data_IF_698333040649
#
_entry.id   IF_698333040649
#
_cell.length_a   1.000
_cell.length_b   1.000
_cell.length_c   1.000
_cell.angle_alpha   90.00
_cell.angle_beta   90.00
_cell.angle_gamma   90.00
#
_symmetry.space_group_name_H-M   'P 1'
#
loop_
_entity.id
_entity.type
_entity.pdbx_description
1 polymer ?
#
# COMPACT_ATOMS: atom_id res chain seq x y z
N UNK A 1 -23.09 11.51 18.34
CA UNK A 1 -21.53 11.13 18.83
C UNK A 1 -20.51 11.85 17.77
N UNK A 2 -19.74 12.28 18.43
CA UNK A 2 -18.14 13.00 17.65
C UNK A 2 -16.93 12.25 17.18
N UNK A 3 -16.81 12.09 16.08
CA UNK A 3 -16.05 11.13 15.61
C UNK A 3 -14.76 12.27 14.52
N UNK A 4 -13.80 11.71 15.06
CA UNK A 4 -12.51 12.06 14.52
C UNK A 4 -12.19 11.08 13.59
N UNK A 5 -11.86 11.78 12.17
CA UNK A 5 -10.92 10.62 11.03
C UNK A 5 -9.79 11.09 10.76
N UNK A 6 -8.38 10.81 10.73
CA UNK A 6 -7.60 10.83 9.97
C UNK A 6 -6.86 10.02 8.44
N UNK A 7 -5.94 10.66 7.85
CA UNK A 7 -5.15 9.42 7.07
C UNK A 7 -3.84 9.55 7.21
N UNK A 8 -3.36 8.64 7.57
CA UNK A 8 -1.61 8.76 8.16
C UNK A 8 -0.85 7.80 7.10
N UNK A 9 0.45 7.87 6.59
CA UNK A 9 1.58 7.23 5.83
C UNK A 9 1.59 7.35 4.61
N UNK A 10 2.02 6.91 4.21
CA UNK A 10 1.70 7.03 2.12
C UNK A 10 0.50 7.06 1.77
N UNK A 11 0.20 7.97 1.08
CA UNK A 11 -0.97 8.09 -0.01
C UNK A 11 -1.38 7.42 -1.11
N UNK A 12 -2.84 6.68 -1.13
CA UNK A 12 -2.99 5.87 -2.15
C UNK A 12 -4.73 5.94 -2.59
N UNK A 13 -5.30 5.70 -3.96
CA UNK A 13 -6.02 5.83 -4.73
C UNK A 13 -7.64 5.38 -3.50
N UNK A 14 -8.47 5.90 -3.25
CA UNK A 14 -9.49 5.68 -2.25
C UNK A 14 -9.23 5.78 -1.03
N UNK A 15 -8.69 6.30 -0.58
CA UNK A 15 -8.49 7.15 0.90
C UNK A 15 -9.52 8.59 1.09
N UNK A 16 -10.09 9.02 0.29
CA UNK A 16 -11.21 10.01 -0.38
C UNK A 16 -12.24 9.39 -0.50
N UNK A 17 -12.46 8.14 -1.01
CA UNK A 17 -13.89 7.60 -0.40
C UNK A 17 -14.24 6.50 0.62
N UNK A 18 -13.20 6.07 1.41
CA UNK A 18 -13.42 5.67 2.97
C UNK A 18 -13.98 7.37 3.53
N UNK A 19 -13.14 8.37 3.31
CA UNK A 19 -13.53 9.61 4.38
C UNK A 19 -14.88 10.32 4.05
N UNK A 20 -15.53 10.28 2.59
CA UNK A 20 -16.54 10.38 1.78
C UNK A 20 -17.39 9.48 2.73
N UNK A 21 -17.35 8.02 2.55
CA UNK A 21 -18.26 7.07 3.70
C UNK A 21 -18.59 7.25 4.63
N UNK A 22 -17.75 7.74 5.57
CA UNK A 22 -17.41 7.93 7.15
C UNK A 22 -18.82 8.87 7.23
N UNK A 23 -18.43 9.81 6.48
CA UNK A 23 -19.26 11.48 7.08
C UNK A 23 -20.37 10.79 6.39
N UNK A 24 -20.93 10.35 5.33
CA UNK A 24 -22.45 9.67 5.07
C UNK A 24 -23.48 9.29 5.81
N UNK A 25 -22.19 7.90 6.35
CA UNK A 25 -22.91 7.24 7.16
C UNK A 25 -23.07 8.18 8.82
N UNK A 26 -22.20 8.38 9.62
CA UNK A 26 -22.25 9.15 10.66
C UNK A 26 -23.17 10.28 10.38
N UNK A 27 -22.99 11.67 9.28
CA UNK A 27 -23.78 12.52 9.12
C UNK A 27 -25.51 12.62 9.13
N UNK A 28 -25.75 11.53 8.09
CA UNK A 28 -26.82 11.44 7.00
C UNK A 28 -27.46 10.84 7.60
N UNK A 29 -27.05 9.47 8.11
CA UNK A 29 -27.92 8.29 8.77
C UNK A 29 -27.80 8.19 10.08
N UNK A 30 -26.65 8.68 11.06
CA UNK A 30 -26.62 8.75 12.29
C UNK A 30 -27.00 10.15 13.23
N UNK A 31 -26.82 11.52 12.40
CA UNK A 31 -26.96 12.66 13.14
C UNK A 31 -25.82 13.09 13.60
N UNK A 32 -24.74 12.56 13.52
CA UNK A 32 -23.34 12.63 14.32
C UNK A 32 -22.46 13.72 13.97
N UNK A 33 -21.68 14.38 14.97
CA UNK A 33 -20.58 15.61 13.85
C UNK A 33 -19.37 14.64 13.35
N UNK A 34 -18.63 14.85 12.32
CA UNK A 34 -17.15 14.13 12.16
C UNK A 34 -16.23 15.60 11.93
N UNK A 35 -14.99 15.47 12.18
CA UNK A 35 -14.35 16.05 11.87
C UNK A 35 -13.04 15.37 11.33
N UNK A 36 -12.00 15.94 10.59
CA UNK A 36 -10.96 15.63 9.63
C UNK A 36 -9.35 16.11 10.89
N UNK A 37 -9.29 15.28 11.25
CA UNK A 37 -7.14 15.60 11.53
C UNK A 37 -6.41 15.98 10.69
N UNK A 38 -6.10 17.35 10.04
CA UNK A 38 -5.00 17.15 9.50
C UNK A 38 -3.68 16.55 8.91
N UNK A 39 -3.26 16.03 7.94
CA UNK A 39 -1.60 15.66 7.71
C UNK A 39 -1.59 14.31 9.08
N UNK A 40 -2.57 13.60 9.16
CA UNK A 40 -2.57 12.81 10.09
C UNK A 40 -2.57 12.73 11.55
N UNK A 41 -1.79 11.87 12.07
CA UNK A 41 -1.80 11.87 13.47
C UNK A 41 -1.10 13.19 14.27
N UNK A 42 -0.27 13.46 13.22
CA UNK A 42 0.35 15.24 13.11
C UNK A 42 -0.80 16.25 13.65
N UNK A 43 -2.10 16.27 13.11
CA UNK A 43 -2.90 16.98 13.49
C UNK A 43 -3.91 16.66 14.61
N UNK A 44 -3.88 15.59 14.84
CA UNK A 44 -4.40 15.07 16.28
C UNK A 44 -3.21 15.81 17.44
N UNK A 45 -2.04 15.57 17.52
CA UNK A 45 -1.48 15.86 17.98
C UNK A 45 -1.25 17.37 18.17
N UNK A 46 -1.53 17.89 17.40
CA UNK A 46 -1.29 19.60 17.15
C UNK A 46 -2.68 20.33 17.10
N UNK A 47 -3.77 19.34 17.37
CA UNK A 47 -5.78 19.95 17.58
C UNK A 47 -5.47 20.50 15.76
N UNK A 48 -4.67 20.75 15.07
CA UNK A 48 -5.21 20.88 13.71
C UNK A 48 -6.35 20.08 13.14
N UNK A 49 -7.44 20.63 12.80
CA UNK A 49 -8.74 19.92 12.22
C UNK A 49 -9.42 20.79 11.35
N UNK A 50 -10.64 19.81 10.63
CA UNK A 50 -11.17 20.86 9.44
C UNK A 50 -13.08 20.18 9.94
N UNK A 51 -14.08 20.60 10.30
CA UNK A 51 -15.20 20.33 9.96
C UNK A 51 -15.65 19.06 8.74
N UNK A 52 -15.78 17.87 8.93
CA UNK A 52 -16.27 17.20 8.16
C UNK A 52 -18.17 17.05 7.81
N UNK A 53 -18.54 17.95 6.63
CA UNK A 53 -20.16 17.59 6.56
C UNK A 53 -20.20 16.97 4.91
N UNK A 54 -21.22 17.00 4.83
CA UNK A 54 -21.76 16.37 3.67
C UNK A 54 -21.35 17.06 1.94
N UNK A 55 -20.97 18.66 2.33
CA UNK A 55 -20.94 19.32 1.38
C UNK A 55 -18.96 19.30 1.54
N UNK A 56 -18.63 19.50 2.42
CA UNK A 56 -16.88 19.48 2.43
C UNK A 56 -16.38 17.62 1.58
N UNK A 57 -17.29 16.57 1.41
CA UNK A 57 -16.89 15.32 0.73
C UNK A 57 -18.04 15.48 -0.32
N UNK A 58 -18.53 16.32 -0.91
CA UNK A 58 -18.91 16.35 -2.15
C UNK A 58 -18.33 16.27 -3.11
N UNK A 59 -18.07 15.41 -4.32
CA UNK A 59 -17.09 14.85 -5.51
C UNK A 59 -15.74 14.41 -5.16
N UNK A 60 -15.52 14.01 -4.33
CA UNK A 60 -14.07 13.52 -3.86
C UNK A 60 -13.62 11.84 -4.20
N UNK A 61 -15.41 11.12 -4.15
CA UNK A 61 -15.27 9.70 -4.32
C UNK A 61 -14.18 9.17 -5.42
N UNK A 62 -13.67 9.65 -6.56
CA UNK A 62 -13.18 9.66 -7.70
C UNK A 62 -11.37 10.03 -7.15
N UNK A 63 -11.47 10.94 -6.52
CA UNK A 63 -10.52 11.59 -6.31
C UNK A 63 -9.50 11.01 -5.54
N UNK A 64 -7.96 10.99 -6.05
CA UNK A 64 -7.37 10.33 -5.58
C UNK A 64 -5.99 11.28 -4.48
N UNK A 65 -5.43 10.45 -3.70
CA UNK A 65 -4.45 11.32 -2.68
C UNK A 65 -5.81 11.75 -1.12
N UNK A 66 -5.59 12.20 -0.31
CA UNK A 66 -6.53 12.51 0.39
C UNK A 66 -6.83 14.25 0.89
N UNK A 67 -7.98 14.11 0.96
CA UNK A 67 -8.01 15.88 1.37
C UNK A 67 -7.61 16.26 2.70
N UNK A 68 -7.71 15.45 3.46
CA UNK A 68 -6.85 15.87 4.75
C UNK A 68 -5.40 15.88 4.75
N UNK A 69 -4.64 15.65 3.87
CA UNK A 69 -3.75 15.34 3.55
C UNK A 69 -2.69 14.27 4.73
N UNK A 70 -1.40 13.84 4.81
CA UNK A 70 -0.97 13.00 5.39
C UNK A 70 0.78 13.36 5.46
N UNK A 71 0.81 12.61 7.01
CA UNK A 71 2.33 12.72 7.44
C UNK A 71 2.76 11.53 7.96
N UNK A 72 4.13 11.17 8.28
CA UNK A 72 5.14 10.68 9.25
C UNK A 72 5.06 10.06 10.29
N UNK A 73 4.64 11.29 11.01
CA UNK A 73 4.30 11.58 12.04
C UNK A 73 3.82 10.92 13.11
N UNK A 74 4.27 10.18 14.22
CA UNK A 74 3.60 9.34 15.16
C UNK A 74 3.00 9.67 16.36
N UNK A 75 2.17 9.28 17.39
CA UNK A 75 2.42 9.70 18.87
C UNK A 75 3.58 8.98 19.36
N UNK A 76 4.33 8.14 19.01
CA UNK A 76 5.18 7.34 19.68
C UNK A 76 6.54 8.28 19.54
N UNK A 77 6.88 8.56 18.44
CA UNK A 77 7.95 9.51 17.95
C UNK A 77 7.92 10.42 19.00
N UNK A 78 7.18 11.14 20.04
CA UNK A 78 6.95 12.06 20.74
C UNK A 78 7.18 11.82 22.26
N UNK A 79 7.73 12.34 23.37
CA UNK A 79 7.66 11.45 24.59
C UNK A 79 6.51 11.77 25.54
N UNK A 80 6.00 12.68 25.17
CA UNK A 80 4.28 12.46 25.17
C UNK A 80 3.43 12.49 24.36
N UNK A 81 3.57 11.81 23.56
CA UNK A 81 2.28 12.07 22.27
C UNK A 81 1.30 11.43 22.39
N UNK A 82 1.14 10.40 23.38
CA UNK A 82 0.10 9.44 23.96
C UNK A 82 -1.10 10.54 24.66
N UNK A 83 -0.25 11.23 25.53
CA UNK A 83 -0.61 11.97 26.97
C UNK A 83 -1.41 13.04 26.05
N UNK A 84 -0.69 13.81 25.02
CA UNK A 84 -1.21 15.45 24.30
C UNK A 84 -1.94 14.72 23.44
N UNK A 85 -2.75 13.36 22.80
CA UNK A 85 -3.43 12.85 21.83
C UNK A 85 -5.00 12.38 22.73
N UNK A 86 -4.18 12.19 23.91
CA UNK A 86 -5.66 11.77 25.11
C UNK A 86 -6.17 13.09 25.49
N UNK A 87 -5.49 14.15 25.85
CA UNK A 87 -5.86 15.47 26.11
C UNK A 87 -7.03 16.29 25.15
N UNK A 88 -6.37 16.30 23.83
CA UNK A 88 -7.16 17.07 22.79
C UNK A 88 -8.04 16.10 22.48
N UNK A 89 -8.39 14.25 22.25
CA UNK A 89 -9.65 13.82 22.48
C UNK A 89 -10.51 14.10 23.62
N UNK A 90 -10.14 14.32 24.96
CA UNK A 90 -11.01 14.56 25.79
C UNK A 90 -11.27 15.87 25.85
N UNK A 91 -10.55 17.37 24.98
CA UNK A 91 -10.87 18.75 24.72
C UNK A 91 -11.82 19.08 24.00
N UNK A 92 -11.75 17.97 23.13
CA UNK A 92 -13.05 18.19 21.72
C UNK A 92 -13.95 17.04 21.92
N UNK A 93 -14.53 16.41 22.87
CA UNK A 93 -15.34 15.73 23.42
C UNK A 93 -15.45 14.68 22.47
N UNK A 94 -14.61 14.06 21.55
CA UNK A 94 -14.50 13.04 20.27
C UNK A 94 -15.31 11.46 21.47
N UNK A 95 -16.05 10.69 20.79
CA UNK A 95 -16.49 9.79 21.44
C UNK A 95 -15.69 8.26 20.76
N UNK A 96 -14.80 9.09 19.45
CA UNK A 96 -14.26 7.71 18.11
C UNK A 96 -13.53 8.67 17.58
N UNK A 97 -12.58 7.89 17.32
CA UNK A 97 -10.94 8.42 16.23
C UNK A 97 -11.50 7.10 15.07
N UNK A 98 -11.28 7.53 13.67
CA UNK A 98 -11.10 6.35 12.76
C UNK A 98 -9.87 6.47 12.02
N UNK A 99 -8.51 5.86 12.14
CA UNK A 99 -7.35 6.08 11.47
C UNK A 99 -7.02 5.17 10.57
N UNK A 100 -6.82 5.82 9.23
CA UNK A 100 -7.17 4.99 7.95
C UNK A 100 -5.55 5.32 7.57
N UNK A 101 -5.07 4.25 7.27
CA UNK A 101 -3.41 3.78 6.80
C UNK A 101 -3.13 2.65 7.09
N UNK A 102 -1.70 2.79 6.57
CA UNK A 102 -0.75 1.32 6.68
C UNK A 102 -0.68 0.95 7.86
N UNK A 103 0.66 -0.13 7.77
CA UNK A 103 1.16 -0.67 9.22
C UNK A 103 1.32 -0.33 10.17
N UNK A 104 2.44 1.47 10.26
CA UNK A 104 2.56 2.20 10.83
C UNK A 104 1.64 2.69 11.46
N UNK A 105 0.78 3.08 10.65
CA UNK A 105 -0.76 4.05 11.09
C UNK A 105 -1.36 3.01 12.05
N UNK A 106 -1.73 2.12 11.75
CA UNK A 106 -2.28 0.72 12.59
C UNK A 106 -1.35 0.36 13.93
N UNK A 107 -0.08 0.38 13.88
CA UNK A 107 0.76 0.31 14.89
C UNK A 107 0.23 1.86 15.69
N UNK A 108 0.24 2.57 15.46
CA UNK A 108 -0.27 3.78 16.47
C UNK A 108 -1.46 3.58 16.70
N UNK A 109 -2.79 3.67 16.04
CA UNK A 109 -4.08 3.54 16.60
C UNK A 109 -4.20 2.08 17.67
N UNK A 110 -3.31 1.07 17.33
CA UNK A 110 -3.20 -0.27 18.32
C UNK A 110 -2.81 0.49 19.61
N UNK A 111 -1.49 1.55 19.95
CA UNK A 111 -0.73 1.77 20.96
C UNK A 111 -1.95 2.99 21.32
N UNK A 112 -2.71 4.38 20.55
CA UNK A 112 -3.83 4.62 21.32
C UNK A 112 -4.80 3.82 21.68
N UNK A 113 -5.34 2.52 21.33
CA UNK A 113 -6.51 1.42 21.77
C UNK A 113 -5.94 1.52 23.09
N UNK A 114 -4.33 0.76 23.28
CA UNK A 114 -4.20 -0.34 24.27
C UNK A 114 -4.05 1.38 25.59
N UNK A 115 -3.94 2.55 25.10
CA UNK A 115 -4.13 3.58 25.91
C UNK A 115 -5.27 4.39 26.46
N UNK A 116 -6.67 3.77 26.01
CA UNK A 116 -7.76 3.47 26.14
C UNK A 116 -8.72 4.72 25.36
N UNK A 117 -8.19 5.19 24.31
CA UNK A 117 -8.74 5.79 23.23
C UNK A 117 -9.43 5.21 22.54
N UNK A 118 -10.66 5.52 22.06
CA UNK A 118 -12.13 4.77 21.10
C UNK A 118 -11.45 4.37 19.68
N UNK A 119 -10.63 3.68 18.96
CA UNK A 119 -9.63 3.46 18.33
C UNK A 119 -10.60 2.73 16.95
N UNK A 120 -10.64 2.95 15.71
CA UNK A 120 -11.52 1.97 15.08
C UNK A 120 -10.67 2.31 13.99
N UNK A 121 -9.72 1.39 13.17
CA UNK A 121 -9.29 1.26 12.41
C UNK A 121 -9.41 1.20 10.80
N UNK A 122 -8.98 1.27 9.95
CA UNK A 122 -9.38 1.10 8.32
C UNK A 122 -8.07 0.80 7.42
N UNK A 123 -7.85 -0.43 6.87
CA UNK A 123 -6.41 -0.55 6.49
C UNK A 123 -6.45 0.08 5.12
N UNK A 124 -5.33 0.33 5.21
CA UNK A 124 -5.17 1.35 3.86
C UNK A 124 -3.66 1.19 3.19
N UNK A 125 -3.23 0.34 2.45
CA UNK A 125 -2.18 0.62 1.54
C UNK A 125 -2.27 -0.08 0.29
N UNK A 126 -1.39 0.57 -0.52
CA UNK A 126 -1.18 -0.20 -1.93
C UNK A 126 -0.19 -1.56 -2.28
N UNK A 127 0.85 -1.61 -1.13
CA UNK A 127 1.62 -2.72 -0.81
C UNK A 127 0.76 -4.21 -0.58
N UNK A 128 -0.71 -3.89 0.14
CA UNK A 128 -1.64 -5.22 0.24
C UNK A 128 -1.12 -5.76 1.57
N UNK A 129 0.18 -5.80 2.50
CA UNK A 129 0.72 -6.59 3.28
C UNK A 129 0.06 -6.52 4.19
N UNK A 130 -1.20 -5.72 4.86
CA UNK A 130 -1.52 -5.79 6.42
C UNK A 130 -2.25 -7.45 6.40
N UNK A 131 -1.87 -8.15 7.79
CA UNK A 131 -2.26 -9.15 8.02
C UNK A 131 -4.14 -8.93 7.80
N UNK A 132 -4.41 -10.38 7.93
CA UNK A 132 -5.99 -10.28 8.84
C UNK A 132 -6.85 -10.10 7.91
N UNK A 133 -6.81 -9.50 6.73
CA UNK A 133 -7.65 -8.75 5.42
C UNK A 133 -7.05 -9.50 4.28
N UNK A 134 -8.11 -9.76 3.13
CA UNK A 134 -7.56 -10.44 2.20
C UNK A 134 -7.43 -9.45 1.17
N UNK A 135 -7.86 -8.43 1.24
CA UNK A 135 -7.61 -6.92 0.32
C UNK A 135 -7.59 -5.40 1.19
N UNK A 136 -6.22 -5.24 0.55
CA UNK A 136 -6.11 -3.31 0.87
C UNK A 136 -6.85 -2.34 0.02
N UNK A 137 -7.60 -1.95 0.42
CA UNK A 137 -7.60 -0.76 -1.00
C UNK A 137 -6.51 0.19 -1.34
N UNK A 138 -6.54 0.81 -2.70
CA UNK A 138 -5.22 0.89 -3.16
C UNK A 138 -4.80 0.16 -3.63
N UNK A 139 -4.52 -1.28 -3.92
CA UNK A 139 -3.93 -2.61 -4.23
C UNK A 139 -4.14 -2.94 -5.68
N UNK A 140 -5.30 -2.68 -5.84
CA UNK A 140 -6.44 -2.99 -7.07
C UNK A 140 -5.36 -1.80 -8.05
N UNK A 141 -5.85 -0.38 -7.34
CA UNK A 141 -5.29 0.82 -8.59
C UNK A 141 -3.62 0.83 -8.85
N UNK A 142 -2.82 0.03 -8.25
CA UNK A 142 -1.61 -0.08 -7.96
C UNK A 142 -1.23 -0.80 -9.39
N UNK A 143 -1.80 -2.13 -9.05
CA UNK A 143 -1.77 -3.30 -9.95
C UNK A 143 -2.01 -2.74 -11.03
N UNK A 144 -3.07 -2.02 -11.50
CA UNK A 144 -3.80 -1.55 -12.79
C UNK A 144 -3.01 -0.69 -13.48
N UNK A 145 -2.01 0.34 -12.65
CA UNK A 145 -0.98 1.25 -13.05
C UNK A 145 -0.20 0.30 -13.44
N UNK A 146 0.42 -0.57 -12.72
CA UNK A 146 2.09 -1.08 -13.43
C UNK A 146 1.40 -1.80 -14.44
N UNK A 147 0.32 -2.47 -14.60
CA UNK A 147 -0.24 -3.40 -15.66
C UNK A 147 0.11 -2.74 -16.87
N UNK A 148 -0.46 -1.58 -16.68
CA UNK A 148 -0.93 -0.31 -18.04
C UNK A 148 0.88 -0.28 -18.63
N UNK A 149 1.51 0.16 -17.25
CA UNK A 149 3.06 0.47 -18.05
C UNK A 149 3.54 -0.58 -18.32
N UNK A 150 3.24 -1.24 -18.19
CA UNK A 150 4.22 -2.96 -18.50
C UNK A 150 3.49 -3.34 -20.32
N UNK A 151 2.48 -3.19 -20.27
CA UNK A 151 1.48 -3.18 -21.78
C UNK A 151 2.30 -2.58 -22.84
N UNK A 152 2.20 -1.10 -22.41
CA UNK A 152 2.88 -0.02 -22.92
C UNK A 152 4.48 0.04 -23.36
N UNK A 153 5.09 -0.87 -22.55
CA UNK A 153 6.82 -1.11 -22.66
C UNK A 153 6.79 -2.40 -23.21
N UNK A 154 5.98 -3.58 -24.00
CA UNK A 154 5.56 -4.37 -24.15
C UNK A 154 6.34 -3.93 -25.90
N UNK A 155 5.73 -3.11 -26.62
CA UNK A 155 5.82 -2.67 -27.58
C UNK A 155 7.12 -1.90 -28.15
N UNK A 156 7.52 -1.12 -27.47
CA UNK A 156 9.27 -0.69 -26.98
C UNK A 156 10.38 -1.47 -27.10
N UNK A 157 10.03 -2.55 -26.36
CA UNK A 157 10.84 -4.06 -25.97
C UNK A 157 11.17 -5.01 -27.21
N UNK A 158 9.94 -4.92 -27.51
CA UNK A 158 10.08 -5.47 -28.93
C UNK A 158 10.53 -4.93 -30.27
N UNK A 159 9.84 -3.80 -30.09
CA UNK A 159 10.93 -2.74 -31.58
C UNK A 159 12.69 -2.71 -31.57
N UNK A 160 12.56 -2.50 -30.32
CA UNK A 160 14.32 -2.60 -30.01
C UNK A 160 15.01 -3.73 -29.25
N UNK A 161 14.49 -4.85 -29.52
CA UNK A 161 14.71 -6.35 -29.19
C UNK A 161 15.93 -6.11 -27.50
N UNK A 162 15.29 -5.60 -26.59
CA UNK A 162 16.08 -5.60 -25.79
C UNK A 162 15.23 -6.23 -24.81
N UNK A 163 16.25 -6.11 -23.55
CA UNK A 163 15.44 -6.45 -22.46
C UNK A 163 15.00 -5.68 -21.35
N UNK A 164 13.74 -5.37 -20.70
CA UNK A 164 13.25 -4.31 -19.73
C UNK A 164 12.94 -4.72 -18.55
N UNK A 165 13.73 -4.21 -17.29
CA UNK A 165 13.48 -4.62 -16.42
C UNK A 165 12.57 -3.63 -15.46
N UNK A 166 11.84 -3.66 -15.06
CA UNK A 166 10.33 -2.86 -14.56
C UNK A 166 10.58 -3.11 -13.09
N UNK A 167 10.76 -1.62 -12.08
CA UNK A 167 10.61 -1.89 -10.68
C UNK A 167 9.21 -1.08 -10.58
N UNK A 168 8.97 -2.25 -9.77
CA UNK A 168 7.62 -1.80 -8.92
C UNK A 168 7.37 -1.26 -7.86
N UNK A 169 6.36 -0.87 -6.79
CA UNK A 169 6.59 -0.92 -5.30
C UNK A 169 6.10 -2.04 -4.50
N UNK A 170 5.97 -1.91 -3.40
CA UNK A 170 5.88 -3.27 -2.56
C UNK A 170 6.30 -3.14 -1.45
N UNK A 171 7.57 -2.45 -0.79
CA UNK A 171 8.50 -2.71 0.29
C UNK A 171 8.90 -3.94 0.24
N UNK A 172 8.57 -4.63 1.11
CA UNK A 172 8.90 -6.20 1.68
C UNK A 172 7.73 -7.00 1.09
N UNK A 173 7.47 -6.53 0.16
CA UNK A 173 6.27 -7.80 -0.12
C UNK A 173 6.19 -7.82 -2.01
N UNK A 174 5.80 -8.73 -2.51
CA UNK A 174 6.26 -8.47 -4.01
C UNK A 174 4.78 -8.98 -4.47
N UNK A 175 3.34 -8.36 -3.52
CA UNK A 175 2.40 -8.58 -4.28
C UNK A 175 2.04 -7.49 -5.54
N UNK A 176 2.49 -6.38 -5.61
CA UNK A 176 2.24 -5.88 -6.99
C UNK A 176 3.04 -6.12 -7.80
N UNK A 177 3.82 -6.73 -8.00
CA UNK A 177 5.18 -7.02 -8.81
C UNK A 177 4.43 -8.44 -9.35
N UNK A 178 3.81 -9.67 -8.70
CA UNK A 178 3.61 -10.73 -9.10
C UNK A 178 2.04 -10.34 -9.75
N UNK A 179 1.26 -9.53 -9.09
CA UNK A 179 0.16 -9.35 -10.02
C UNK A 179 0.01 -8.52 -11.29
N UNK A 180 0.69 -7.35 -11.33
CA UNK A 180 1.26 -6.87 -12.85
C UNK A 180 1.75 -7.43 -13.57
N UNK A 181 2.58 -8.71 -13.24
CA UNK A 181 4.00 -9.04 -14.29
C UNK A 181 3.03 -10.74 -14.25
N UNK A 182 2.26 -11.04 -13.81
CA UNK A 182 1.06 -11.86 -14.44
C UNK A 182 0.17 -11.47 -14.95
N UNK A 183 -0.62 -10.36 -15.16
CA UNK A 183 -1.52 -9.60 -15.91
C UNK A 183 -1.07 -9.15 -17.02
N UNK A 184 0.34 -8.68 -17.05
CA UNK A 184 0.83 -8.16 -18.20
C UNK A 184 1.50 -9.50 -18.79
N UNK A 185 1.14 -10.46 -18.54
CA UNK A 185 2.86 -11.64 -18.95
C UNK A 185 4.63 -11.57 -19.22
N UNK A 186 4.29 -11.06 -18.27
CA UNK A 186 5.82 -10.68 -17.86
C UNK A 186 6.78 -12.19 -18.33
N UNK A 187 8.41 -11.91 -18.17
CA UNK A 187 8.88 -13.51 -18.64
C UNK A 187 9.96 -13.25 -17.36
N UNK A 188 9.86 -13.22 -16.08
CA UNK A 188 10.69 -13.39 -14.96
C UNK A 188 9.75 -12.05 -14.19
N UNK A 189 9.13 -13.07 -12.79
CA UNK A 189 9.37 -11.65 -11.41
C UNK A 189 10.00 -11.56 -10.39
N UNK A 190 10.43 -11.57 -9.97
CA UNK A 190 11.69 -10.99 -8.56
C UNK A 190 10.81 -10.47 -7.18
N UNK A 191 10.74 -11.19 -5.83
CA UNK A 191 10.52 -10.51 -5.19
C UNK A 191 10.90 -10.69 -3.90
N UNK A 192 10.56 -10.17 -2.36
CA UNK A 192 11.11 -9.97 -1.85
C UNK A 192 11.24 -11.33 -1.10
N UNK A 193 10.18 -12.14 -1.00
CA UNK A 193 9.76 -13.22 -0.28
C UNK A 193 10.94 -14.77 -0.79
N UNK A 194 11.30 -14.15 -2.22
CA UNK A 194 11.87 -15.43 -2.56
C UNK A 194 13.02 -14.58 -3.16
N UNK A 195 14.23 -14.79 -2.19
CA UNK A 195 15.56 -14.32 -3.09
C UNK A 195 16.09 -15.39 -4.16
N UNK A 196 16.29 -14.10 -5.23
CA UNK A 196 16.66 -14.93 -6.47
C UNK A 196 17.99 -15.30 -6.95
N UNK A 197 18.29 -16.03 -8.06
CA UNK A 197 20.04 -16.69 -8.14
C UNK A 197 20.38 -15.76 -9.52
N UNK A 198 21.00 -15.11 -9.95
CA UNK A 198 21.28 -14.45 -11.12
C UNK A 198 21.54 -14.94 -12.11
N UNK A 199 21.98 -16.38 -12.11
CA UNK A 199 22.45 -17.43 -12.92
C UNK A 199 21.35 -18.08 -13.50
N UNK A 200 20.38 -18.32 -12.66
CA UNK A 200 19.13 -18.75 -12.63
C UNK A 200 18.22 -17.85 -13.48
N UNK A 201 17.60 -16.77 -13.13
CA UNK A 201 17.28 -15.56 -14.11
C UNK A 201 17.98 -15.62 -15.70
N UNK A 202 19.07 -15.10 -15.65
CA UNK A 202 19.82 -15.37 -16.52
C UNK A 202 19.75 -16.41 -17.58
N UNK A 203 19.69 -17.65 -17.54
CA UNK A 203 19.03 -18.66 -17.65
C UNK A 203 17.84 -18.56 -18.54
N UNK A 204 16.83 -18.25 -17.51
CA UNK A 204 15.59 -17.97 -18.12
C UNK A 204 15.30 -16.60 -18.85
N UNK A 205 16.15 -15.85 -18.78
CA UNK A 205 15.49 -14.96 -19.79
C UNK A 205 16.38 -15.02 -20.81
N UNK A 206 17.49 -15.62 -21.03
CA UNK A 206 18.50 -16.38 -22.24
C UNK A 206 17.86 -17.18 -23.39
N UNK A 207 17.16 -18.40 -22.30
CA UNK A 207 16.04 -19.86 -23.08
C UNK A 207 14.75 -18.95 -23.92
N UNK A 208 14.74 -17.78 -23.58
CA UNK A 208 13.81 -17.11 -24.37
C UNK A 208 14.74 -16.40 -25.77
N UNK A 209 15.48 -15.73 -25.85
CA UNK A 209 16.19 -15.24 -26.98
C UNK A 209 16.61 -16.42 -27.96
N UNK A 210 17.06 -17.67 -27.41
CA UNK A 210 17.53 -19.04 -28.14
C UNK A 210 16.28 -19.72 -28.38
N UNK A 211 14.88 -19.74 -28.22
CA UNK A 211 13.85 -20.06 -28.63
C UNK A 211 13.25 -19.11 -29.38
N UNK A 212 14.39 -17.64 -30.09
CA UNK A 212 13.70 -17.15 -31.51
C UNK A 212 12.80 -15.91 -30.45
N UNK A 213 13.03 -15.94 -29.77
CA UNK A 213 12.12 -14.22 -29.16
C UNK A 213 12.99 -13.26 -29.18
N UNK A 214 12.24 -12.15 -29.23
CA UNK A 214 13.35 -11.15 -29.30
C UNK A 214 13.47 -9.93 -28.91
N UNK A 215 12.74 -9.98 -27.49
CA UNK A 215 12.83 -9.11 -26.28
C UNK A 215 12.30 -10.17 -24.77
N UNK A 216 12.52 -9.64 -24.10
CA UNK A 216 11.90 -9.82 -22.55
C UNK A 216 11.48 -8.48 -21.51
N UNK A 217 10.21 -9.14 -20.68
CA UNK A 217 10.21 -8.34 -19.63
C UNK A 217 10.87 -8.73 -18.44
N UNK A 218 10.96 -8.45 -17.34
CA UNK A 218 11.49 -8.82 -16.13
C UNK A 218 10.54 -7.56 -15.14
N UNK A 219 9.71 -7.87 -14.26
CA UNK A 219 9.37 -7.02 -13.37
C UNK A 219 10.01 -7.50 -11.88
N UNK A 220 10.37 -6.82 -10.84
CA UNK A 220 11.12 -6.91 -9.86
C UNK A 220 10.31 -5.65 -9.27
N UNK A 221 9.66 -6.46 -7.84
CA UNK A 221 9.52 -5.56 -6.85
C UNK A 221 11.02 -4.69 -6.49
N UNK A 222 10.51 -3.72 -5.96
CA UNK A 222 11.80 -2.79 -5.20
C UNK A 222 12.68 -3.11 -3.76
N UNK A 223 11.93 -4.31 -3.03
CA UNK A 223 12.44 -4.93 -2.35
C UNK A 223 13.14 -6.34 -2.45
N UNK A 224 12.94 -6.57 -3.61
CA UNK A 224 13.45 -8.17 -4.03
C UNK A 224 14.99 -7.63 -3.79
N UNK A 225 15.55 -9.31 -3.63
CA UNK A 225 17.25 -8.96 -3.17
C UNK A 225 17.88 -10.53 -4.04
N UNK A 226 19.19 -10.49 -4.25
CA UNK A 226 19.49 -11.57 -4.96
C UNK A 226 19.76 -12.77 -3.71
N UNK A 227 20.48 -13.93 -3.86
CA UNK A 227 20.72 -15.06 -2.94
C UNK A 227 21.90 -14.34 -2.40
N UNK A 228 22.93 -14.84 -1.50
CA UNK A 228 23.98 -14.22 -1.01
C UNK A 228 24.97 -14.73 -1.93
N UNK A 229 25.92 -13.90 -2.81
CA UNK A 229 27.05 -14.07 -3.21
C UNK A 229 26.67 -14.56 -4.87
N UNK A 230 25.20 -14.45 -5.40
CA UNK A 230 25.20 -14.48 -6.34
C UNK A 230 25.38 -13.14 -7.67
N UNK A 231 25.23 -12.09 -6.81
CA UNK A 231 25.56 -10.65 -7.73
C UNK A 231 26.12 -9.74 -6.86
N UNK A 232 26.95 -8.74 -6.88
CA UNK A 232 27.32 -7.47 -6.33
C UNK A 232 25.91 -6.92 -5.96
N UNK A 233 25.61 -6.64 -4.72
CA UNK A 233 23.79 -6.05 -4.74
C UNK A 233 24.46 -4.58 -3.69
N UNK A 234 23.77 -3.59 -3.81
CA UNK A 234 23.77 -2.47 -3.00
C UNK A 234 22.28 -2.27 -2.32
N UNK A 235 21.88 -2.67 -1.05
CA UNK A 235 20.88 -2.72 -0.55
C UNK A 235 20.36 -1.27 -0.16
N UNK A 236 21.52 0.35 -0.07
CA UNK A 236 20.63 1.71 -0.47
C UNK A 236 20.70 1.77 1.29
N UNK A 237 20.25 2.62 1.67
CA UNK A 237 20.25 3.49 3.30
C UNK A 237 19.26 3.08 3.80
N UNK A 238 19.34 3.82 4.68
CA UNK A 238 18.19 4.33 5.67
C UNK A 238 17.50 5.88 5.54
N UNK A 239 16.18 6.12 5.77
CA UNK A 239 15.46 7.34 5.76
C UNK A 239 15.73 8.13 7.19
N UNK A 240 15.74 9.15 7.31
CA UNK A 240 15.59 10.00 8.70
C UNK A 240 14.77 9.67 9.76
N UNK A 241 13.66 8.44 9.21
CA UNK A 241 12.65 8.34 10.32
C UNK A 241 13.37 6.60 10.15
N UNK A 242 14.73 6.29 9.66
CA UNK A 242 14.64 4.85 10.42
C UNK A 242 14.11 3.40 8.91
N UNK A 243 13.43 4.10 8.32
CA UNK A 243 13.12 3.61 6.88
C UNK A 243 13.80 2.97 6.01
N UNK A 244 13.53 1.74 5.33
CA UNK A 244 14.56 1.31 3.76
C UNK A 244 14.92 2.23 3.11
N UNK A 245 15.73 2.16 2.36
CA UNK A 245 15.69 3.08 1.40
C UNK A 245 16.50 2.24 0.10
N UNK A 246 15.06 1.90 -1.00
CA UNK A 246 16.07 1.11 -2.17
C UNK A 246 17.02 1.46 -2.72
N UNK A 247 17.93 0.95 -3.08
CA UNK A 247 19.29 1.20 -3.78
C UNK A 247 18.83 1.18 -5.82
N UNK A 248 17.38 0.80 -6.10
CA UNK A 248 16.96 0.83 -7.48
C UNK A 248 17.71 -0.76 -8.00
N UNK A 249 16.83 -1.78 -7.53
CA UNK A 249 17.06 -3.43 -8.23
C UNK A 249 16.90 -3.45 -9.61
N UNK A 250 16.16 -2.61 -10.05
CA UNK A 250 15.92 -2.60 -12.00
C UNK A 250 17.27 -2.10 -12.46
N UNK A 251 17.69 -1.06 -11.71
CA UNK A 251 19.39 -0.61 -12.07
C UNK A 251 20.22 -1.73 -12.16
N UNK A 252 20.18 -2.65 -10.98
CA UNK A 252 21.48 -3.17 -10.80
C UNK A 252 21.33 -4.19 -11.46
N UNK A 253 20.13 -5.01 -11.45
CA UNK A 253 19.26 -6.57 -12.64
C UNK A 253 19.60 -5.92 -14.16
N UNK A 254 19.52 -4.76 -14.39
CA UNK A 254 20.04 -4.26 -15.95
C UNK A 254 21.35 -4.96 -16.02
N UNK A 255 22.41 -4.00 -15.81
CA UNK A 255 23.65 -3.94 -16.09
C UNK A 255 24.07 -5.71 -15.85
N UNK A 256 23.70 -6.44 -14.84
CA UNK A 256 24.02 -7.75 -14.78
C UNK A 256 23.77 -8.46 -16.02
N UNK A 257 22.08 -8.42 -16.29
CA UNK A 257 21.36 -8.98 -17.71
C UNK A 257 22.27 -8.54 -18.78
N UNK A 258 22.37 -7.45 -18.62
CA UNK A 258 23.37 -6.83 -20.35
C UNK A 258 24.52 -7.47 -19.96
N UNK A 259 25.28 -7.67 -19.14
CA UNK A 259 26.57 -8.13 -19.26
C UNK A 259 26.78 -9.86 -19.68
N UNK A 260 25.46 -10.75 -18.64
CA UNK A 260 25.31 -11.72 -19.23
C UNK A 260 24.74 -12.64 -20.34
N UNK A 261 24.08 -11.71 -20.81
CA UNK A 261 23.49 -12.33 -22.06
C UNK A 261 23.54 -11.75 -23.48
N UNK A 262 24.67 -10.22 -23.04
CA UNK A 262 25.26 -9.68 -24.02
C UNK A 262 24.35 -9.17 -24.86
N UNK A 263 23.02 -8.90 -24.78
CA UNK A 263 21.69 -8.03 -24.79
C UNK A 263 21.28 -6.79 -24.08
N UNK A 264 21.17 -5.73 -24.79
CA UNK A 264 20.57 -3.90 -24.53
C UNK A 264 19.73 -4.58 -22.98
N UNK A 265 19.88 -4.57 -22.21
CA UNK A 265 18.81 -4.55 -20.82
C UNK A 265 18.57 -2.57 -20.62
N UNK A 266 17.54 -2.40 -19.78
CA UNK A 266 17.41 -0.76 -19.78
C UNK A 266 16.18 -1.42 -18.18
N UNK A 267 16.57 -0.29 -17.38
CA UNK A 267 16.11 -0.12 -15.99
C UNK A 267 14.75 0.63 -16.79
N UNK A 268 13.13 0.56 -15.96
CA UNK A 268 12.29 1.43 -15.88
C UNK A 268 11.94 1.42 -14.38
N UNK A 269 11.48 1.97 -13.62
CA UNK A 269 11.09 2.75 -12.48
C UNK A 269 10.19 3.36 -12.11
N UNK A 270 9.21 2.41 -11.71
CA UNK A 270 7.24 3.09 -11.98
C UNK A 270 7.52 4.50 -10.71
N UNK A 271 8.08 4.17 -9.82
CA UNK A 271 7.92 4.51 -8.62
C UNK A 271 6.50 5.28 -8.23
N UNK A 272 6.15 6.57 -7.71
CA UNK A 272 5.30 7.03 -7.07
C UNK A 272 3.78 7.00 -8.09
N UNK A 273 4.12 6.86 -9.32
CA UNK A 273 2.53 6.92 -10.47
C UNK A 273 1.77 6.19 -9.77
N UNK A 274 2.65 4.62 -9.04
CA UNK A 274 1.62 3.82 -8.56
C UNK A 274 0.63 4.38 -7.63
N UNK A 275 0.94 5.47 -6.97
CA UNK A 275 0.10 6.14 -5.35
C UNK A 275 -0.54 7.02 -6.17
N UNK A 276 -0.77 7.42 -7.51
CA UNK A 276 -1.54 8.60 -7.77
C UNK A 276 -2.61 7.98 -8.56
N UNK A 277 -3.46 9.12 -8.94
CA UNK A 277 -4.68 8.82 -9.87
C UNK A 277 -5.70 8.34 -9.64
N UNK A 278 -7.01 8.31 -10.27
CA UNK A 278 -8.42 7.93 -9.73
C UNK A 278 -8.11 6.08 -9.43
N UNK A 279 -9.17 6.48 -8.37
CA UNK A 279 -9.04 4.46 -7.70
C UNK A 279 -10.29 3.93 -8.93
N UNK A 280 -10.05 2.44 -8.81
CA UNK A 280 -10.65 1.71 -9.76
C UNK A 280 -12.02 1.45 -9.00
N UNK A 281 -12.68 1.45 -10.05
CA UNK A 281 -14.08 0.91 -9.52
C UNK A 281 -13.60 -0.32 -8.24
N UNK A 282 -13.43 -0.99 -8.25
CA UNK A 282 -12.96 -2.29 -7.28
C UNK A 282 -12.57 -1.07 -5.94
N UNK A 283 -11.57 -0.61 -5.68
CA UNK A 283 -11.16 0.15 -4.74
C UNK A 283 -12.35 1.48 -4.18
N UNK A 284 -12.98 1.90 -5.14
CA UNK A 284 -13.84 3.01 -4.60
C UNK A 284 -14.98 1.89 -3.49
N UNK A 285 -15.22 0.63 -4.38
CA UNK A 285 -16.16 0.28 -3.90
C UNK A 285 -15.76 -0.52 -1.83
N UNK A 286 -14.77 -1.06 -1.86
CA UNK A 286 -13.93 -1.42 -1.11
C UNK A 286 -13.65 -0.31 -0.15
N UNK A 287 -13.20 0.70 -0.56
CA UNK A 287 -13.06 1.78 0.67
C UNK A 287 -14.38 1.95 1.17
N UNK A 288 -15.11 2.67 0.17
CA UNK A 288 -16.53 2.84 0.86
C UNK A 288 -17.30 1.59 1.83
N UNK A 289 -17.38 0.69 1.44
CA UNK A 289 -17.53 -0.61 2.40
C UNK A 289 -16.74 -0.21 3.77
N UNK A 290 -15.48 -0.14 3.42
CA UNK A 290 -14.92 -0.20 4.79
C UNK A 290 -15.24 1.42 5.58
N UNK A 291 -15.18 2.04 5.58
CA UNK A 291 -15.59 3.51 5.87
C UNK A 291 -17.07 3.16 6.46
N UNK A 292 -17.95 2.56 5.83
CA UNK A 292 -19.58 2.43 6.41
C UNK A 292 -19.29 1.64 7.53
N UNK A 293 -18.58 0.19 7.34
CA UNK A 293 -18.63 -0.73 8.63
C UNK A 293 -17.80 0.15 9.74
N UNK A 294 -16.49 0.68 9.65
CA UNK A 294 -16.03 1.43 10.87
C UNK A 294 -17.14 2.23 11.51
N UNK A 295 -18.40 3.11 10.80
CA UNK A 295 -18.72 3.84 11.69
C UNK A 295 -19.89 2.98 12.61
N UNK A 296 -20.34 1.98 11.73
CA UNK A 296 -21.14 1.16 12.67
C UNK A 296 -20.20 0.27 13.65
N UNK A 297 -18.96 0.05 13.83
CA UNK A 297 -18.74 -0.66 14.80
C UNK A 297 -18.01 0.76 15.87
N UNK A 298 -18.18 1.86 15.84
CA UNK A 298 -18.09 2.64 16.32
C UNK A 298 -19.42 2.90 17.29
N UNK A 299 -20.43 2.39 16.45
CA UNK A 299 -21.68 2.71 17.11
C UNK A 299 -21.93 1.40 18.00
N UNK A 300 -21.46 0.58 17.60
CA UNK A 300 -21.70 -0.89 18.39
C UNK A 300 -20.70 -0.98 19.71
N UNK A 301 -19.37 -0.03 19.82
CA UNK A 301 -18.23 0.53 20.51
C UNK A 301 -17.09 -0.79 20.55
N UNK A 302 -17.51 -1.01 19.28
CA UNK A 302 -16.12 -2.69 19.02
C UNK A 302 -14.56 -1.61 18.78
N UNK A 303 -14.16 -1.00 19.63
CA UNK A 303 -13.20 -0.28 20.23
C UNK A 303 -11.91 -1.45 19.73
N UNK A 304 -11.07 -1.02 19.34
CA UNK A 304 -9.90 -1.91 19.83
C UNK A 304 -9.25 -2.80 18.17
N UNK A 305 -10.70 -2.65 17.61
CA UNK A 305 -10.47 -2.91 16.27
C UNK A 305 -10.79 -2.43 14.86
N UNK A 306 -10.55 -3.20 13.69
CA UNK A 306 -10.21 -2.82 12.68
C UNK A 306 -11.17 -3.31 11.20
N UNK A 307 -11.39 -2.44 10.39
CA UNK A 307 -12.19 -3.16 9.59
C UNK A 307 -11.34 -3.86 8.26
N UNK A 308 -11.64 -5.28 8.12
CA UNK A 308 -11.40 -6.40 7.20
C UNK A 308 -12.05 -7.00 6.35
N UNK A 309 -11.57 -7.42 5.04
CA UNK A 309 -12.06 -8.20 3.95
C UNK A 309 -11.97 -9.46 4.29
N UNK A 310 -13.05 -10.43 4.11
CA UNK A 310 -13.02 -11.96 4.25
C UNK A 310 -13.78 -12.52 3.24
N UNK A 311 -13.28 -13.09 2.34
CA UNK A 311 -13.70 -13.40 0.65
C UNK A 311 -14.79 -12.64 0.25
N UNK A 312 -16.67 -12.35 0.23
CA UNK A 312 -17.02 -11.04 0.25
C UNK A 312 -17.36 -9.85 1.40
N UNK A 313 -16.96 -10.58 2.73
CA UNK A 313 -17.54 -9.78 3.55
C UNK A 313 -16.42 -8.85 4.34
N UNK A 314 -17.14 -7.47 4.83
CA UNK A 314 -16.06 -6.74 5.78
C UNK A 314 -16.83 -7.09 7.15
N UNK A 315 -15.61 -7.49 7.82
CA UNK A 315 -15.97 -8.05 9.46
C UNK A 315 -14.72 -7.09 10.29
N UNK A 316 -14.96 -7.16 11.42
CA UNK A 316 -14.25 -6.46 12.64
C UNK A 316 -12.81 -7.53 13.08
N UNK A 317 -11.65 -7.12 13.28
CA UNK A 317 -10.39 -7.65 13.46
C UNK A 317 -9.96 -7.28 14.56
N UNK A 318 -8.97 -7.71 15.48
CA UNK A 318 -8.43 -7.32 16.45
C UNK A 318 -7.18 -6.17 15.72
N UNK A 319 -6.69 -5.11 16.18
CA UNK A 319 -5.91 -4.21 16.13
C UNK A 319 -4.40 -4.97 16.30
N UNK A 320 -4.48 -5.88 17.13
CA UNK A 320 -2.90 -6.35 17.78
C UNK A 320 -3.01 -7.50 16.69
N UNK A 321 -3.93 -8.14 15.91
CA UNK A 321 -3.20 -9.28 15.25
C UNK A 321 -2.99 -8.52 13.67
N UNK A 322 -3.51 -7.16 13.55
CA UNK A 322 -3.63 -7.05 11.83
C UNK A 322 -2.10 -6.23 12.07
N UNK A 323 -1.72 -6.21 13.04
CA UNK A 323 -0.11 -5.32 13.22
C UNK A 323 1.04 -6.28 13.37
N UNK A 324 1.12 -7.44 14.08
CA UNK A 324 2.03 -8.68 14.55
C UNK A 324 2.77 -9.33 13.37
N UNK A 325 2.24 -9.57 12.19
CA UNK A 325 3.02 -10.05 11.16
C UNK A 325 2.44 -9.19 10.17
N UNK A 326 3.58 -9.33 8.73
CA UNK A 326 3.35 -8.75 7.83
C UNK A 326 2.73 -9.83 6.19
N UNK A 327 1.85 -9.46 5.99
CA UNK A 327 1.23 -10.42 4.53
C UNK A 327 2.30 -10.29 4.17
N UNK A 328 3.05 -11.74 3.82
CA UNK A 328 3.37 -12.13 2.41
C UNK A 328 2.94 -12.69 1.37
N UNK A 329 3.56 -12.45 -0.20
CA UNK A 329 3.19 -13.54 -0.95
C UNK A 329 3.42 -15.20 -0.51
N UNK A 330 2.86 -15.75 -0.21
CA UNK A 330 2.47 -17.23 -0.01
C UNK A 330 3.45 -17.75 -1.58
N UNK A 331 4.55 -19.33 -1.55
CA UNK A 331 5.26 -19.54 -2.05
C UNK A 331 3.94 -20.10 -3.27
N UNK A 332 3.16 -20.68 -3.15
CA UNK A 332 2.06 -21.18 -3.84
C UNK A 332 1.69 -20.33 -4.84
N UNK A 333 1.18 -18.97 -4.54
CA UNK A 333 1.06 -17.93 -5.04
C UNK A 333 2.28 -17.81 -6.37
N UNK A 334 3.50 -17.96 -6.18
CA UNK A 334 4.20 -17.53 -6.78
C UNK A 334 4.84 -18.72 -7.64
N UNK A 335 4.46 -19.93 -7.61
CA UNK A 335 4.48 -20.89 -8.28
C UNK A 335 3.63 -20.92 -9.46
N UNK A 336 2.29 -20.55 -8.85
CA UNK A 336 1.35 -20.07 -9.73
C UNK A 336 1.68 -19.53 -11.26
N UNK A 337 2.67 -18.08 -10.53
CA UNK A 337 2.75 -17.22 -11.83
C UNK A 337 3.87 -17.69 -12.35
N UNK A 338 5.18 -18.96 -11.95
CA UNK A 338 5.57 -19.31 -12.73
C UNK A 338 5.34 -20.33 -13.73
N UNK A 339 4.34 -20.81 -13.66
CA UNK A 339 3.62 -21.93 -14.81
C UNK A 339 3.26 -20.88 -16.08
N UNK A 340 3.09 -19.78 -15.84
CA UNK A 340 2.88 -18.92 -17.47
C UNK A 340 3.38 -17.36 -17.46
N UNK A 341 4.57 -17.56 -16.43
CA UNK A 341 6.20 -16.69 -17.40
C UNK A 341 7.07 -17.49 -18.23
#
# INVERSE_FOLDING_TARGET
MRIGVLTSGGDCPGLNAVIRSVVHRAVADHGDEVIGFRDGWKGLLECDYMKLDLDAVGGILARGGTILGSSRVQPSHLRDGVERAKGHVEELGLDAIIPIGGEGTLKAARLMSDNGLPIVGVPKTIDNDIAVTDVTFGFDTAVGVATEALDRLKTTAESHQRVLVVEVMGRHTGWIALHSGMAAGAHAIVVPERPFDIEELTKKVGERFEAGKRFAIVVAAEGAKPRPGSMEFDEGGKDVYGHERFAGIARQLSVELEQRLGKEARPVILGHVQRGGTPTAYDRVLATRFGWHAVEAVHRGEFGQMTALRGTDIVMVPLAEAVETLKTVPAERYEEAECVL
#
